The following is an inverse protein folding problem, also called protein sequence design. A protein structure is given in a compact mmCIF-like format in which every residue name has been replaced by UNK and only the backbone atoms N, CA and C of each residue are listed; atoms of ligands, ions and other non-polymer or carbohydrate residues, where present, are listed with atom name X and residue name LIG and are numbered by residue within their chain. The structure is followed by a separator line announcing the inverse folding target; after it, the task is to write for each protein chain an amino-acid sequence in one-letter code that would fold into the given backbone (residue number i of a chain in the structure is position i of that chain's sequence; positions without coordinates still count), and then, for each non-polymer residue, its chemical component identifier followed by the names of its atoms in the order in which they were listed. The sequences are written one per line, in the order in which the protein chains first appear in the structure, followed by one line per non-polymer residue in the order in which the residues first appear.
data_IF_154862142512
#
_entry.id   IF_154862142512
#
_cell.length_a   1.000
_cell.length_b   1.000
_cell.length_c   1.000
_cell.angle_alpha   90.00
_cell.angle_beta   90.00
_cell.angle_gamma   90.00
#
_symmetry.space_group_name_H-M   'P 1'
#
loop_
_entity.id
_entity.type
_entity.pdbx_description
1 polymer ?
#
# COMPACT_ATOMS: atom_id res chain seq x y z
N UNK A 1 44.68 58.71 14.10
CA UNK A 1 44.45 57.24 14.84
C UNK A 1 43.14 56.96 14.57
N UNK A 2 43.08 56.04 13.65
CA UNK A 2 41.29 55.41 13.18
C UNK A 2 41.22 54.47 13.83
N UNK A 3 40.50 53.79 14.36
CA UNK A 3 40.18 52.39 15.50
C UNK A 3 39.22 51.96 14.48
N UNK A 4 39.91 50.89 13.66
CA UNK A 4 38.65 49.79 13.27
C UNK A 4 38.28 48.82 13.83
N UNK A 5 36.50 49.02 14.35
CA UNK A 5 36.16 47.66 14.87
C UNK A 5 35.58 46.63 13.84
N UNK A 6 35.80 45.51 14.01
CA UNK A 6 35.86 43.93 13.66
C UNK A 6 34.49 43.59 14.37
N UNK A 7 33.59 43.62 13.61
CA UNK A 7 32.06 43.24 13.65
C UNK A 7 31.82 41.52 12.96
N UNK A 8 32.11 40.85 14.41
CA UNK A 8 32.05 39.36 14.09
C UNK A 8 30.45 39.31 14.06
N UNK A 9 29.96 38.79 12.32
CA UNK A 9 28.73 38.39 12.19
C UNK A 9 29.06 36.87 12.69
N UNK A 10 27.98 36.16 13.83
CA UNK A 10 28.34 34.94 14.16
C UNK A 10 26.37 34.42 13.33
N UNK A 11 26.61 33.88 12.59
CA UNK A 11 25.52 32.62 12.04
C UNK A 11 25.20 31.82 12.51
N UNK A 12 24.07 32.08 13.33
CA UNK A 12 23.36 30.75 13.78
C UNK A 12 22.86 30.22 12.52
N UNK A 13 23.98 29.41 12.63
CA UNK A 13 22.84 28.12 11.70
C UNK A 13 22.01 27.03 12.60
N UNK A 14 21.06 27.30 12.38
CA UNK A 14 19.84 26.24 12.68
C UNK A 14 19.65 25.24 12.00
N UNK A 15 19.97 24.23 12.76
CA UNK A 15 19.63 23.01 11.98
C UNK A 15 18.73 22.57 12.49
N UNK A 16 17.72 22.78 11.30
CA UNK A 16 16.19 22.18 11.14
C UNK A 16 15.93 20.51 11.78
N UNK A 17 16.15 20.26 13.19
CA UNK A 17 15.96 18.26 12.95
C UNK A 17 14.43 18.26 11.85
N UNK A 18 14.82 17.77 11.02
CA UNK A 18 13.14 17.31 9.98
C UNK A 18 13.28 15.82 11.22
N UNK A 19 12.26 15.75 12.05
CA UNK A 19 12.43 14.84 12.76
C UNK A 19 11.10 14.01 11.36
N UNK A 20 11.55 13.21 10.52
CA UNK A 20 10.91 11.91 9.83
C UNK A 20 10.09 11.30 10.90
N UNK A 21 8.62 11.78 10.65
CA UNK A 21 7.50 10.85 11.30
C UNK A 21 7.88 9.31 10.66
N UNK A 22 7.94 8.36 11.22
CA UNK A 22 7.86 6.97 11.12
C UNK A 22 6.40 6.30 11.60
N UNK A 23 5.89 5.77 10.53
CA UNK A 23 4.98 4.77 10.65
C UNK A 23 5.09 3.68 11.85
N UNK A 24 4.42 3.29 12.69
CA UNK A 24 4.90 2.29 13.31
C UNK A 24 4.74 1.07 13.09
N UNK A 25 5.43 0.40 12.39
CA UNK A 25 4.90 -1.16 11.83
C UNK A 25 5.53 -1.64 12.80
N UNK A 26 4.45 -3.10 13.15
CA UNK A 26 4.66 -4.53 13.74
C UNK A 26 5.20 -5.29 13.12
N UNK A 27 6.23 -5.95 13.56
CA UNK A 27 6.85 -7.32 13.26
C UNK A 27 6.44 -8.41 12.84
N UNK A 28 4.76 -8.77 12.99
CA UNK A 28 4.15 -9.32 12.08
C UNK A 28 2.37 -9.11 11.92
N UNK A 29 1.36 -9.38 11.00
CA UNK A 29 -0.20 -8.75 10.98
C UNK A 29 -0.84 -10.13 10.88
N UNK A 30 -2.06 -9.99 12.07
CA UNK A 30 -3.04 -11.28 11.41
C UNK A 30 -3.89 -10.87 10.45
N UNK A 31 -4.32 -11.69 10.10
CA UNK A 31 -4.75 -11.77 8.68
C UNK A 31 -5.71 -12.84 7.98
N UNK A 32 -6.81 -13.19 8.10
CA UNK A 32 -7.91 -14.42 7.72
C UNK A 32 -7.29 -15.83 8.87
N UNK A 33 -6.95 -15.55 9.63
CA UNK A 33 -6.81 -16.57 10.47
C UNK A 33 -5.18 -16.95 10.51
N UNK A 34 -5.00 -16.19 9.75
CA UNK A 34 -3.25 -16.33 9.32
C UNK A 34 -2.15 -15.14 10.23
N UNK A 35 -0.84 -15.71 10.59
CA UNK A 35 -0.37 -14.85 10.83
C UNK A 35 0.99 -14.31 9.63
N UNK A 36 1.21 -13.00 9.33
CA UNK A 36 2.14 -12.71 7.97
C UNK A 36 3.46 -12.01 9.18
N UNK A 37 4.32 -12.30 8.83
CA UNK A 37 5.63 -11.63 9.31
C UNK A 37 6.42 -11.25 8.56
N UNK A 38 7.14 -9.61 8.94
CA UNK A 38 7.65 -8.82 8.02
C UNK A 38 9.25 -9.66 7.33
N UNK A 39 9.02 -9.32 6.07
CA UNK A 39 9.44 -9.92 5.49
C UNK A 39 11.05 -9.32 4.60
N UNK A 40 10.26 -7.99 4.04
CA UNK A 40 11.29 -6.99 3.64
C UNK A 40 10.24 -5.32 4.35
N UNK A 41 11.32 -4.67 4.31
CA UNK A 41 10.81 -3.27 4.51
C UNK A 41 12.23 -2.02 3.32
N UNK A 42 11.74 -1.16 2.89
CA UNK A 42 12.19 -0.36 2.03
C UNK A 42 11.72 1.10 2.51
N UNK A 43 12.74 2.27 2.48
CA UNK A 43 12.47 3.28 3.02
C UNK A 43 12.87 4.30 1.91
N UNK A 44 12.22 4.79 0.41
CA UNK A 44 13.13 5.86 -0.77
C UNK A 44 12.39 7.40 0.26
N UNK A 45 12.54 7.58 1.54
CA UNK A 45 12.21 8.93 2.47
C UNK A 45 10.57 9.93 1.63
N UNK A 46 10.31 9.48 0.46
CA UNK A 46 8.88 10.12 0.16
C UNK A 46 7.82 8.96 0.24
N UNK A 47 8.08 7.84 -0.11
CA UNK A 47 7.47 6.49 0.29
C UNK A 47 8.32 5.25 0.99
N UNK A 48 7.48 4.74 1.81
CA UNK A 48 7.98 3.12 2.59
C UNK A 48 7.02 2.29 1.79
N UNK A 49 7.85 1.21 2.10
CA UNK A 49 7.10 -0.47 1.59
C UNK A 49 7.24 -0.74 2.74
N UNK A 50 6.50 -2.08 3.59
CA UNK A 50 6.71 -3.23 4.30
C UNK A 50 5.75 -4.41 3.76
N UNK A 51 6.43 -5.52 3.23
CA UNK A 51 5.80 -6.80 3.18
C UNK A 51 5.68 -7.68 3.71
N UNK A 52 4.82 -8.11 3.96
CA UNK A 52 4.87 -9.69 5.46
C UNK A 52 4.12 -10.45 4.69
N UNK A 53 5.02 -11.88 4.67
CA UNK A 53 4.27 -13.22 4.15
C UNK A 53 4.56 -13.83 5.06
N UNK A 54 3.74 -14.91 4.93
CA UNK A 54 3.01 -16.52 5.57
C UNK A 54 4.97 -17.00 6.00
N UNK A 55 5.24 -17.50 7.28
CA UNK A 55 5.89 -18.38 7.25
C UNK A 55 7.21 -19.42 6.05
N UNK A 56 7.85 -19.29 5.54
CA UNK A 56 8.28 -20.26 4.63
C UNK A 56 8.48 -19.59 3.19
N UNK A 57 7.59 -18.50 3.06
CA UNK A 57 7.08 -18.13 1.71
C UNK A 57 8.63 -16.58 1.73
N UNK A 58 8.62 -16.12 0.39
CA UNK A 58 9.93 -15.51 0.02
C UNK A 58 9.20 -14.51 -0.83
N UNK A 59 9.94 -13.57 -1.05
CA UNK A 59 9.41 -12.14 -1.81
C UNK A 59 8.98 -12.20 -3.59
N UNK A 60 9.67 -13.48 -4.20
CA UNK A 60 10.10 -14.25 -5.26
C UNK A 60 9.01 -15.34 -5.47
N UNK A 61 8.43 -16.02 -4.06
CA UNK A 61 7.45 -16.90 -4.06
C UNK A 61 6.60 -17.53 -2.50
N UNK A 62 5.38 -16.37 -3.22
CA UNK A 62 4.43 -16.18 -2.25
C UNK A 62 2.70 -16.58 -2.47
N UNK A 63 2.22 -17.21 -1.88
CA UNK A 63 0.75 -17.05 -2.39
C UNK A 63 -0.48 -16.05 -1.93
N UNK A 64 0.03 -15.62 -0.50
CA UNK A 64 -0.69 -14.34 -0.16
C UNK A 64 0.46 -13.57 0.55
N UNK A 65 0.28 -12.38 0.52
CA UNK A 65 1.10 -11.07 1.10
C UNK A 65 -0.18 -10.19 1.66
N UNK A 66 0.48 -9.54 3.53
CA UNK A 66 -0.06 -8.18 3.21
C UNK A 66 1.08 -6.89 2.88
N UNK A 67 0.24 -6.52 2.58
CA UNK A 67 1.30 -4.77 2.76
C UNK A 67 1.02 -3.76 3.05
N UNK A 68 1.94 -3.26 3.33
CA UNK A 68 2.07 -1.33 3.87
C UNK A 68 2.68 -0.60 3.27
N UNK A 69 1.66 0.27 2.43
CA UNK A 69 2.62 1.51 2.11
C UNK A 69 2.43 2.61 2.48
N UNK A 70 3.46 3.41 3.25
CA UNK A 70 3.13 4.91 3.54
C UNK A 70 3.67 5.30 2.30
N UNK A 71 3.18 6.35 1.94
CA UNK A 71 3.07 8.04 1.18
C UNK A 71 3.47 8.81 2.23
N UNK A 72 4.42 9.46 2.74
CA UNK A 72 4.51 10.76 3.23
C UNK A 72 3.79 12.35 3.10
N UNK A 73 3.51 11.82 2.27
CA UNK A 73 2.43 12.73 1.27
C UNK A 73 3.06 14.75 1.07
N UNK A 74 4.54 14.46 0.65
CA UNK A 74 4.86 16.08 0.30
C UNK A 74 4.37 16.70 -0.46
N UNK A 75 3.30 16.42 -1.40
CA UNK A 75 2.68 16.90 -2.63
C UNK A 75 1.42 17.06 -1.79
N UNK A 76 0.90 16.93 -0.88
CA UNK A 76 -0.68 17.35 -0.27
C UNK A 76 -1.81 16.81 -1.05
N UNK A 77 -1.59 15.68 -1.46
CA UNK A 77 -2.39 15.31 -2.88
C UNK A 77 -3.50 14.85 -1.48
N UNK A 78 -4.85 15.24 -2.17
CA UNK A 78 -5.75 14.74 -1.84
C UNK A 78 -6.64 13.34 -2.41
N UNK A 79 -7.16 12.80 -1.29
CA UNK A 79 -8.36 11.40 -1.67
C UNK A 79 -8.27 11.41 -3.42
N UNK A 80 -9.69 12.29 -3.65
CA UNK A 80 -9.75 12.15 -4.92
C UNK A 80 -8.61 12.37 -5.63
N UNK A 81 -7.52 12.99 -5.70
CA UNK A 81 -5.97 13.11 -6.58
C UNK A 81 -5.49 11.93 -6.57
N UNK A 82 -5.78 11.54 -5.62
CA UNK A 82 -4.54 9.98 -5.34
C UNK A 82 -5.80 8.80 -5.96
N UNK A 83 -7.34 8.90 -5.97
CA UNK A 83 -7.97 8.29 -6.48
C UNK A 83 -7.79 8.49 -8.44
N UNK A 84 -7.66 9.80 -8.89
CA UNK A 84 -7.54 9.84 -9.77
C UNK A 84 -6.71 9.26 -10.50
N UNK A 85 -5.11 9.79 -9.85
CA UNK A 85 -4.15 9.35 -10.43
C UNK A 85 -3.84 7.93 -10.80
N UNK A 86 -4.37 7.16 -9.57
CA UNK A 86 -4.44 5.82 -9.43
C UNK A 86 -4.90 4.90 -11.15
N UNK A 87 -6.06 5.63 -11.25
CA UNK A 87 -6.84 4.93 -12.29
C UNK A 87 -6.72 5.57 -13.50
N UNK A 88 -5.52 6.41 -13.16
CA UNK A 88 -5.11 6.80 -14.63
C UNK A 88 -3.43 6.06 -15.29
N UNK A 89 -2.88 5.41 -13.48
CA UNK A 89 -2.22 4.31 -13.83
C UNK A 89 -2.55 3.22 -14.34
N UNK A 90 -3.83 2.30 -13.67
CA UNK A 90 -4.35 1.76 -14.78
C UNK A 90 -4.75 1.35 -15.38
N UNK A 91 -5.51 2.41 -16.07
CA UNK A 91 -5.70 2.48 -17.41
C UNK A 91 -4.26 2.40 -18.61
N UNK A 92 -3.94 3.75 -18.06
CA UNK A 92 -2.53 3.36 -18.94
C UNK A 92 -1.66 2.22 -18.90
N UNK A 93 -1.59 1.47 -17.67
CA UNK A 93 -1.11 -0.07 -17.86
C UNK A 93 -1.69 -0.64 -18.34
N UNK A 94 -2.88 -0.88 -18.94
CA UNK A 94 -4.04 -1.94 -19.63
C UNK A 94 -4.55 -3.07 -18.39
N UNK A 95 -4.25 -2.51 -17.26
CA UNK A 95 -5.64 -3.26 -16.34
C UNK A 95 -7.00 -2.74 -16.62
N UNK A 96 -7.99 -3.87 -16.28
CA UNK A 96 -9.48 -3.98 -16.66
C UNK A 96 -9.76 -4.22 -15.68
N UNK A 97 -9.78 -4.64 -14.65
CA UNK A 97 -10.33 -5.17 -13.72
C UNK A 97 -9.88 -4.52 -12.31
N UNK A 98 -10.57 -3.41 -11.90
CA UNK A 98 -10.40 -2.46 -10.89
C UNK A 98 -11.55 -2.07 -10.31
N UNK A 99 -11.61 -1.70 -9.71
CA UNK A 99 -12.16 -0.04 -8.80
C UNK A 99 -11.73 0.19 -7.34
N UNK A 100 -11.64 1.71 -7.42
CA UNK A 100 -11.15 2.99 -6.99
C UNK A 100 -12.89 3.76 -6.12
N UNK A 101 -12.36 3.49 -4.64
CA UNK A 101 -13.71 4.26 -4.22
C UNK A 101 -13.04 5.26 -2.80
N UNK A 102 -13.84 6.34 -1.90
CA UNK A 102 -13.43 6.61 -0.88
C UNK A 102 -14.87 6.46 -0.04
N UNK A 103 -14.80 6.20 1.07
CA UNK A 103 -15.85 6.34 2.08
C UNK A 103 -15.57 6.58 3.76
N UNK A 104 -16.13 7.64 3.98
CA UNK A 104 -15.47 7.78 5.36
C UNK A 104 -14.35 8.47 5.53
N UNK A 105 -13.45 8.97 4.32
CA UNK A 105 -11.96 9.52 4.73
C UNK A 105 -10.98 8.46 4.26
N UNK A 106 -12.02 7.50 4.11
CA UNK A 106 -10.58 6.27 3.81
C UNK A 106 -10.82 5.85 2.64
N UNK A 107 -9.77 5.22 1.25
CA UNK A 107 -9.80 4.76 0.12
C UNK A 107 -9.81 3.30 0.46
N UNK A 108 -10.79 3.16 -0.89
CA UNK A 108 -11.27 1.34 -0.93
C UNK A 108 -10.47 1.21 -2.48
N UNK A 109 -10.07 -0.04 -2.67
CA UNK A 109 -9.51 -0.22 -3.95
C UNK A 109 -9.67 -2.00 -4.47
N UNK A 110 -9.98 -2.24 -5.40
CA UNK A 110 -9.31 -3.87 -5.49
C UNK A 110 -9.28 -4.00 -7.05
N UNK A 111 -7.93 -4.49 -7.15
CA UNK A 111 -7.42 -4.73 -8.64
C UNK A 111 -7.26 -6.35 -9.06
N UNK A 112 -8.01 -6.88 -9.77
CA UNK A 112 -7.53 -8.59 -10.38
C UNK A 112 -6.35 -8.01 -11.63
N UNK A 113 -5.28 -9.12 -11.55
CA UNK A 113 -4.73 -8.71 -12.98
C UNK A 113 -4.81 -10.57 -13.27
N UNK A 114 -4.76 -10.41 -14.81
CA UNK A 114 -5.15 -11.32 -15.19
C UNK A 114 -3.42 -12.40 -15.58
N UNK A 115 -3.50 -13.57 -15.93
CA UNK A 115 -2.49 -14.39 -16.17
C UNK A 115 -1.80 -13.56 -17.19
N UNK A 116 -0.59 -13.30 -17.20
CA UNK A 116 0.07 -12.77 -18.07
C UNK A 116 1.68 -13.64 -19.04
N UNK A 117 2.70 -13.33 -19.20
CA UNK A 117 4.03 -14.12 -19.39
C UNK A 117 5.03 -14.06 -18.55
N UNK A 118 4.90 -13.16 -17.61
CA UNK A 118 5.78 -12.31 -16.55
C UNK A 118 5.12 -13.05 -15.20
N UNK A 119 3.65 -13.67 -15.54
CA UNK A 119 3.23 -14.06 -13.89
C UNK A 119 2.11 -15.00 -14.00
N UNK A 120 1.95 -16.09 -14.01
CA UNK A 120 0.89 -17.02 -15.21
C UNK A 120 0.10 -17.28 -14.00
N UNK A 121 0.10 -16.83 -12.76
CA UNK A 121 -1.20 -16.67 -11.63
C UNK A 121 -2.29 -15.47 -11.78
N UNK A 122 -3.13 -15.79 -11.56
CA UNK A 122 -4.08 -14.60 -10.89
C UNK A 122 -3.75 -13.85 -9.90
N UNK A 123 -3.67 -12.57 -9.84
CA UNK A 123 -3.37 -11.68 -8.62
C UNK A 123 -4.67 -10.75 -8.37
N UNK A 124 -4.63 -10.57 -6.99
CA UNK A 124 -6.19 -9.76 -6.73
C UNK A 124 -5.39 -9.00 -5.66
N UNK A 125 -5.36 -7.68 -5.60
CA UNK A 125 -5.08 -7.00 -5.10
C UNK A 125 -6.51 -6.09 -4.19
N UNK A 126 -6.45 -6.09 -2.74
CA UNK A 126 -7.47 -5.26 -2.17
C UNK A 126 -7.30 -4.68 -1.26
N UNK A 127 -7.69 -3.11 -0.70
CA UNK A 127 -6.71 -2.31 -0.02
C UNK A 127 -7.75 -1.33 0.60
N UNK A 128 -7.26 -1.28 1.94
CA UNK A 128 -7.65 0.72 2.35
C UNK A 128 -6.71 1.22 2.94
N UNK A 129 -7.26 2.74 2.87
CA UNK A 129 -5.93 3.42 3.19
C UNK A 129 -6.36 4.65 3.38
N UNK A 130 -5.97 5.33 4.63
CA UNK A 130 -6.20 7.09 4.94
C UNK A 130 -5.15 7.73 5.16
N UNK A 131 -4.85 8.83 5.49
CA UNK A 131 -4.51 9.95 5.82
C UNK A 131 -4.35 9.59 7.10
N UNK A 132 -2.73 9.59 7.79
CA UNK A 132 -2.65 9.31 9.35
C UNK A 132 -1.74 11.04 9.50
N UNK A 133 -2.40 11.41 10.66
CA UNK A 133 -1.96 13.15 11.15
C UNK A 133 -0.43 12.42 11.59
N UNK A 134 0.69 13.08 11.35
CA UNK A 134 2.29 13.29 11.10
C UNK A 134 2.61 12.31 10.30
N UNK A 135 2.09 11.20 9.74
CA UNK A 135 2.62 10.23 8.80
C UNK A 135 2.55 10.64 7.85
N UNK A 136 1.01 10.82 6.80
CA UNK A 136 0.91 10.81 5.78
C UNK A 136 -0.08 9.89 5.12
N UNK A 137 -0.21 9.38 4.20
CA UNK A 137 -1.19 8.46 3.55
C UNK A 137 -0.84 6.92 3.58
N UNK A 138 -1.08 6.11 4.42
CA UNK A 138 -1.09 4.75 5.15
C UNK A 138 -2.03 3.92 4.31
N UNK A 139 -1.81 3.31 3.24
CA UNK A 139 -2.25 1.83 2.96
C UNK A 139 -2.21 0.54 2.97
N UNK A 140 -3.10 0.15 3.24
CA UNK A 140 -3.12 -1.78 4.33
C UNK A 140 -3.49 -2.53 2.96
N UNK A 141 -2.85 -3.28 2.41
CA UNK A 141 -3.07 -3.94 1.00
C UNK A 141 -3.21 -5.37 1.52
N UNK A 142 -3.98 -6.15 1.23
CA UNK A 142 -4.08 -8.06 0.86
C UNK A 142 -3.93 -7.94 -0.54
N UNK A 143 -2.79 -9.05 -1.05
CA UNK A 143 -2.72 -9.64 -1.91
C UNK A 143 -2.71 -11.14 -2.02
N UNK A 144 -3.09 -11.63 -3.08
CA UNK A 144 -3.59 -12.87 -3.54
C UNK A 144 -3.15 -13.55 -4.29
N UNK A 145 -2.25 -14.71 -4.58
CA UNK A 145 -2.37 -15.18 -6.09
C UNK A 145 -3.13 -16.91 -5.90
N UNK A 146 -4.00 -16.94 -7.30
CA UNK A 146 -4.55 -17.93 -7.69
C UNK A 146 -4.03 -18.50 -9.12
N UNK A 147 -3.68 -19.72 -8.92
CA UNK A 147 -3.15 -20.55 -9.74
C UNK A 147 -4.14 -20.91 -11.19
N UNK A 148 -3.39 -20.24 -12.45
CA UNK A 148 -4.31 -20.55 -13.55
C UNK A 148 -5.33 -22.00 -13.41
N UNK A 149 -4.93 -22.86 -12.70
CA UNK A 149 -5.18 -24.39 -13.35
C UNK A 149 -6.61 -24.64 -12.14
N UNK A 150 -6.02 -23.91 -11.18
CA UNK A 150 -7.36 -24.12 -9.72
C UNK A 150 -8.41 -23.37 -10.22
N UNK A 151 -9.71 -24.71 -10.32
CA UNK A 151 -10.80 -24.64 -10.70
C UNK A 151 -11.51 -23.52 -11.63
N UNK A 152 -10.72 -23.14 -11.61
CA UNK A 152 -10.82 -22.11 -13.46
C UNK A 152 -10.34 -22.80 -14.62
N UNK A 153 -9.69 -23.62 -15.02
CA UNK A 153 -8.83 -24.07 -15.85
C UNK A 153 -9.97 -24.28 -16.81
N UNK A 154 -11.20 -24.29 -17.10
CA UNK A 154 -12.36 -24.50 -18.42
C UNK A 154 -13.04 -23.06 -18.50
N UNK A 155 -12.78 -21.66 -17.52
CA UNK A 155 -13.91 -20.57 -17.62
C UNK A 155 -12.68 -19.40 -18.58
N UNK A 156 -13.59 -18.91 -19.48
CA UNK A 156 -13.02 -17.99 -20.18
C UNK A 156 -12.76 -17.08 -18.64
N UNK A 157 -11.75 -15.70 -19.15
CA UNK A 157 -11.17 -14.68 -18.47
C UNK A 157 -12.33 -13.77 -17.61
N UNK A 158 -13.82 -13.64 -18.73
CA UNK A 158 -14.79 -12.94 -18.12
C UNK A 158 -15.39 -13.84 -16.80
N UNK A 159 -15.87 -14.90 -16.97
CA UNK A 159 -16.61 -15.84 -15.83
C UNK A 159 -15.22 -15.83 -15.14
N UNK A 160 -13.98 -16.45 -15.30
CA UNK A 160 -13.17 -16.03 -14.14
C UNK A 160 -13.08 -14.55 -13.12
N UNK A 161 -13.20 -13.53 -13.38
CA UNK A 161 -13.04 -12.05 -12.74
C UNK A 161 -14.19 -12.15 -12.10
N UNK A 162 -15.66 -12.39 -12.76
CA UNK A 162 -16.45 -12.64 -11.78
C UNK A 162 -17.10 -13.14 -11.22
N UNK A 163 -16.48 -14.34 -11.01
CA UNK A 163 -16.28 -15.69 -9.99
C UNK A 163 -15.14 -14.81 -8.80
N UNK A 164 -14.05 -14.64 -9.21
CA UNK A 164 -13.08 -13.76 -7.91
C UNK A 164 -13.74 -12.17 -7.84
N UNK A 165 -14.30 -11.66 -8.37
CA UNK A 165 -15.02 -10.28 -7.57
C UNK A 165 -16.44 -11.27 -6.87
N UNK A 166 -17.33 -11.98 -7.24
CA UNK A 166 -17.93 -12.78 -5.96
C UNK A 166 -17.79 -13.37 -5.10
N UNK A 167 -16.95 -14.31 -5.17
CA UNK A 167 -16.46 -14.97 -3.77
C UNK A 167 -14.81 -14.67 -3.43
N UNK A 168 -14.22 -13.85 -3.83
CA UNK A 168 -13.35 -13.31 -2.94
C UNK A 168 -13.01 -11.68 -2.72
N UNK A 169 -13.26 -10.88 -3.94
CA UNK A 169 -13.12 -9.62 -3.49
C UNK A 169 -14.51 -8.93 -2.72
N UNK A 170 -15.42 -9.05 -2.74
CA UNK A 170 -16.86 -8.44 -2.24
C UNK A 170 -16.80 -9.01 -0.77
N UNK A 171 -16.43 -10.52 -0.17
CA UNK A 171 -15.77 -11.28 0.68
C UNK A 171 -14.87 -10.07 1.49
N UNK A 172 -13.90 -9.99 1.17
CA UNK A 172 -13.00 -8.98 1.54
C UNK A 172 -12.67 -7.90 1.32
N UNK A 173 -13.18 -7.10 0.55
CA UNK A 173 -13.56 -5.69 0.69
C UNK A 173 -14.83 -5.52 1.73
N UNK A 174 -15.49 -6.43 2.37
CA UNK A 174 -16.30 -6.48 3.47
C UNK A 174 -15.82 -6.34 4.75
N UNK A 175 -15.13 -7.20 5.01
CA UNK A 175 -13.88 -7.71 6.04
C UNK A 175 -13.08 -6.39 6.08
N UNK A 176 -12.33 -5.72 5.05
CA UNK A 176 -11.55 -5.00 5.27
C UNK A 176 -12.26 -3.38 5.30
N UNK A 177 -13.08 -3.17 4.78
CA UNK A 177 -13.87 -2.21 5.30
C UNK A 177 -14.97 -2.13 6.96
N UNK A 178 -14.49 -3.15 7.40
CA UNK A 178 -15.69 -3.29 9.01
C UNK A 178 -13.83 -3.45 9.77
N UNK A 179 -13.03 -4.04 9.20
CA UNK A 179 -11.58 -4.15 10.33
C UNK A 179 -11.35 -2.58 11.02
N UNK A 180 -11.04 -2.77 12.21
CA UNK A 180 -10.21 -1.07 12.47
C UNK A 180 -8.80 -0.76 11.97
N UNK A 181 -8.48 0.52 12.17
CA UNK A 181 -7.21 0.66 11.69
C UNK A 181 -6.50 0.15 12.67
N UNK A 182 -5.09 -0.58 12.32
CA UNK A 182 -3.92 -1.33 13.23
C UNK A 182 -2.83 -0.18 13.10
N UNK A 183 -3.03 0.78 12.15
CA UNK A 183 -1.91 1.42 11.97
C UNK A 183 -1.29 2.84 12.83
N UNK A 184 -0.63 3.09 13.48
CA UNK A 184 -0.41 4.58 13.73
C UNK A 184 1.06 5.06 13.54
N UNK A 185 1.20 6.38 13.87
CA UNK A 185 2.27 7.24 13.64
C UNK A 185 3.06 7.30 14.79
N UNK A 186 4.60 7.30 14.79
CA UNK A 186 5.06 7.74 16.08
C UNK A 186 5.66 9.07 16.00
N UNK A 187 5.47 9.98 17.06
CA UNK A 187 5.56 11.10 17.79
C UNK A 187 6.90 11.12 17.11
#
# INVERSE_FOLDING_TARGET
MMKKTLVILTALFLTACVSNSQLDVPQSIQHNDKTYQLATQQDLGSVAHYVYLLPGETPKEWQSAVEILLDRNFQNRTLQQRIDLRKRVYTNTGVKNFQLYSQNETLYAYVIYEPSEQNKDWQIDMAKGKELPFCGFVQYQYSLKIPKNYKLGNMNSKRVVNHLKKYLVEKEMKQLSKADWLLGCKS
#
